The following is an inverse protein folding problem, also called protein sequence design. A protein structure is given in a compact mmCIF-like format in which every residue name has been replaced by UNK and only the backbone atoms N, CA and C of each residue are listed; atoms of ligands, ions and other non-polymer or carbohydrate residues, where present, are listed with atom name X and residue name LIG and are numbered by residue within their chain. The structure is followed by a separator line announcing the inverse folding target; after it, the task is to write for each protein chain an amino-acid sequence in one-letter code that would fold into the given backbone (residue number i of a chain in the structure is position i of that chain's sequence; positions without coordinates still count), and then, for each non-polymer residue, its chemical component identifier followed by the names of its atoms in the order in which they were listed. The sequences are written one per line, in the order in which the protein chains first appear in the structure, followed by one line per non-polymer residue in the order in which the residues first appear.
data_IF_862187958151
#
_entry.id   IF_862187958151
#
_cell.length_a   1.000
_cell.length_b   1.000
_cell.length_c   1.000
_cell.angle_alpha   90.00
_cell.angle_beta   90.00
_cell.angle_gamma   90.00
#
_symmetry.space_group_name_H-M   'P 1'
#
loop_
_entity.id
_entity.type
_entity.pdbx_description
1 polymer ?
#
# COMPACT_ATOMS: atom_id res chain seq x y z
N UNK A 1 -0.97 30.95 37.71
CA UNK A 1 -1.38 30.62 35.76
C UNK A 1 0.15 30.67 35.05
N UNK A 2 0.80 29.51 34.97
CA UNK A 2 1.47 29.33 33.50
C UNK A 2 1.30 29.33 31.78
N UNK A 3 1.97 30.63 31.74
CA UNK A 3 1.15 31.45 30.44
C UNK A 3 2.08 30.84 29.35
N UNK A 4 3.41 30.21 29.39
CA UNK A 4 4.45 29.17 29.15
C UNK A 4 3.30 28.19 28.53
N UNK A 5 3.03 27.02 29.50
CA UNK A 5 2.21 25.93 29.59
C UNK A 5 0.98 26.48 28.59
N UNK A 6 0.27 27.57 28.94
CA UNK A 6 -1.14 27.62 28.35
C UNK A 6 -0.56 28.11 26.25
N UNK A 7 0.35 28.97 26.11
CA UNK A 7 0.73 28.96 25.09
C UNK A 7 1.03 27.35 24.44
N UNK A 8 1.83 26.82 24.58
CA UNK A 8 2.36 25.42 24.49
C UNK A 8 1.33 24.80 23.99
N UNK A 9 0.00 24.63 24.89
CA UNK A 9 -1.11 23.85 24.69
C UNK A 9 -1.90 24.20 23.53
N UNK A 10 -1.94 25.56 23.48
CA UNK A 10 -2.44 26.21 22.15
C UNK A 10 -1.87 25.63 21.09
N UNK A 11 -0.69 26.03 21.00
CA UNK A 11 0.28 25.96 19.52
C UNK A 11 -0.05 23.97 19.19
N UNK A 12 -0.14 23.12 20.53
CA UNK A 12 -0.21 21.83 20.13
C UNK A 12 -1.80 21.29 19.36
N UNK A 13 -2.31 22.23 20.24
CA UNK A 13 -3.96 22.13 19.88
C UNK A 13 -3.89 22.32 18.31
N UNK A 14 -3.46 23.53 18.11
CA UNK A 14 -3.53 24.13 16.68
C UNK A 14 -3.06 23.12 15.49
N UNK A 15 -1.89 22.67 15.88
CA UNK A 15 -1.05 21.49 15.19
C UNK A 15 -1.62 20.69 14.73
N UNK A 16 -2.59 19.59 16.11
CA UNK A 16 -3.30 18.83 15.88
C UNK A 16 -4.52 18.84 14.93
N UNK A 17 -5.19 20.13 14.75
CA UNK A 17 -6.22 20.60 14.02
C UNK A 17 -5.91 20.63 12.25
N UNK A 18 -4.39 21.23 12.60
CA UNK A 18 -4.04 21.36 11.12
C UNK A 18 -3.88 19.55 10.16
N UNK A 19 -3.15 18.96 11.39
CA UNK A 19 -2.97 17.54 10.65
C UNK A 19 -4.30 16.61 10.73
N UNK A 20 -5.44 16.92 11.26
CA UNK A 20 -6.75 16.45 11.00
C UNK A 20 -6.95 17.03 10.01
N UNK A 21 -7.04 18.41 9.24
CA UNK A 21 -7.74 18.62 7.84
C UNK A 21 -6.94 18.22 7.18
N UNK A 22 -5.37 18.30 6.82
CA UNK A 22 -4.78 17.49 6.08
C UNK A 22 -5.04 16.34 5.60
N UNK A 23 -5.04 15.23 6.98
CA UNK A 23 -4.99 14.08 6.71
C UNK A 23 -6.91 14.02 5.90
N UNK A 24 -8.39 14.49 6.41
CA UNK A 24 -9.59 14.84 5.82
C UNK A 24 -9.40 15.10 4.71
N UNK A 25 -8.96 16.13 4.03
CA UNK A 25 -8.52 17.16 2.91
C UNK A 25 -9.24 16.34 1.55
N UNK A 26 -8.24 15.27 1.79
CA UNK A 26 -7.83 14.47 0.38
C UNK A 26 -8.87 13.08 -0.08
N UNK A 27 -9.63 12.86 1.56
CA UNK A 27 -10.31 12.20 1.40
C UNK A 27 -11.81 12.67 0.80
N UNK A 28 -12.18 14.40 1.04
CA UNK A 28 -13.36 14.41 1.35
C UNK A 28 -13.10 14.99 -0.65
N UNK A 29 -12.11 15.28 -0.82
CA UNK A 29 -11.63 16.10 -2.42
C UNK A 29 -12.14 14.21 -3.05
N UNK A 30 -11.49 13.13 -2.79
CA UNK A 30 -11.60 11.63 -3.35
C UNK A 30 -13.24 11.00 -3.44
N UNK A 31 -13.40 12.15 -2.33
CA UNK A 31 -14.98 11.37 -2.42
C UNK A 31 -16.41 12.51 -3.01
N UNK A 32 -15.85 13.74 -3.17
CA UNK A 32 -16.40 14.62 -4.30
C UNK A 32 -16.32 14.66 -5.72
N UNK A 33 -14.73 13.96 -5.80
CA UNK A 33 -14.58 13.89 -7.21
C UNK A 33 -15.39 12.17 -7.23
N UNK A 34 -15.34 11.16 -6.79
CA UNK A 34 -16.19 9.86 -7.35
C UNK A 34 -18.08 10.10 -7.54
N UNK A 35 -18.08 11.33 -6.71
CA UNK A 35 -19.64 11.54 -7.00
C UNK A 35 -19.55 12.51 -8.16
N UNK A 36 -18.94 13.23 -8.63
CA UNK A 36 -18.95 13.98 -9.44
C UNK A 36 -18.97 13.30 -11.35
N UNK A 37 -18.03 12.51 -10.90
CA UNK A 37 -17.26 11.06 -11.71
C UNK A 37 -19.27 10.54 -12.17
N UNK A 38 -20.07 9.62 -11.07
CA UNK A 38 -21.11 8.24 -10.92
C UNK A 38 -21.93 10.14 -11.31
N UNK A 39 -22.05 11.10 -11.19
CA UNK A 39 -23.29 11.78 -11.82
C UNK A 39 -22.73 12.16 -13.33
N UNK A 40 -22.03 11.98 -13.40
CA UNK A 40 -21.48 12.15 -15.30
C UNK A 40 -22.11 10.92 -16.16
N UNK A 41 -21.48 10.19 -15.41
CA UNK A 41 -21.85 8.74 -15.84
C UNK A 41 -23.70 8.11 -15.90
N UNK A 42 -24.16 8.57 -14.81
CA UNK A 42 -25.58 8.39 -14.40
C UNK A 42 -25.90 9.36 -15.93
N UNK A 43 -25.56 10.72 -15.86
CA UNK A 43 -26.30 11.61 -17.09
C UNK A 43 -26.10 11.20 -18.58
N UNK A 44 -24.76 10.17 -18.63
CA UNK A 44 -24.48 9.49 -20.09
C UNK A 44 -26.09 8.45 -20.35
N UNK A 45 -25.60 7.72 -19.16
CA UNK A 45 -26.72 6.51 -19.31
C UNK A 45 -28.39 6.78 -19.17
N UNK A 46 -28.88 8.14 -19.14
CA UNK A 46 -29.99 8.30 -19.43
C UNK A 46 -30.12 9.25 -20.51
N UNK A 47 -29.21 9.53 -21.71
CA UNK A 47 -28.77 9.83 -22.88
C UNK A 47 -29.28 8.77 -23.31
N UNK A 48 -28.64 7.54 -23.56
CA UNK A 48 -29.11 6.51 -23.88
C UNK A 48 -30.53 5.82 -23.47
N UNK A 49 -31.71 6.13 -23.04
CA UNK A 49 -32.63 5.51 -22.64
C UNK A 49 -33.84 6.84 -22.41
N UNK A 50 -33.69 7.28 -23.88
CA UNK A 50 -35.28 7.92 -24.44
C UNK A 50 -35.36 8.20 -25.83
N UNK A 51 -35.48 7.13 -26.36
CA UNK A 51 -37.17 7.11 -27.65
C UNK A 51 -37.32 5.69 -27.50
N UNK A 52 -38.94 5.92 -26.47
CA UNK A 52 -39.81 4.79 -26.10
C UNK A 52 -40.17 4.75 -27.44
N UNK A 53 -40.06 3.54 -28.21
CA UNK A 53 -41.23 3.40 -29.34
C UNK A 53 -41.73 1.78 -29.82
N UNK A 54 -42.90 1.31 -29.11
CA UNK A 54 -43.53 -0.13 -29.35
C UNK A 54 -43.32 -0.19 -30.61
N UNK A 55 -42.97 -1.15 -31.44
CA UNK A 55 -42.89 -1.45 -32.85
C UNK A 55 -42.39 -2.54 -33.80
N UNK A 56 -42.46 -4.03 -33.31
CA UNK A 56 -41.75 -4.67 -34.36
C UNK A 56 -42.04 -4.40 -36.10
N UNK A 57 -41.40 -4.77 -37.13
CA UNK A 57 -40.61 -5.90 -37.53
C UNK A 57 -39.90 -5.10 -38.94
N UNK A 58 -38.80 -6.13 -38.78
CA UNK A 58 -38.30 -6.00 -40.03
C UNK A 58 -37.51 -5.63 -40.85
N UNK A 59 -36.25 -6.44 -41.25
CA UNK A 59 -34.62 -5.87 -42.34
C UNK A 59 -33.59 -4.79 -41.70
N UNK A 60 -32.58 -5.52 -42.33
CA UNK A 60 -31.62 -4.95 -43.11
C UNK A 60 -30.66 -4.35 -42.41
N UNK A 61 -29.85 -4.85 -41.61
CA UNK A 61 -28.09 -4.50 -41.54
C UNK A 61 -27.41 -4.20 -42.23
N UNK A 62 -26.70 -3.06 -43.08
CA UNK A 62 -25.78 -3.32 -43.60
C UNK A 62 -24.61 -3.40 -43.36
N UNK A 63 -23.40 -3.72 -43.98
CA UNK A 63 -22.24 -4.46 -43.17
C UNK A 63 -21.41 -3.62 -43.60
N UNK A 64 -21.26 -2.09 -43.91
CA UNK A 64 -20.44 -1.49 -44.74
C UNK A 64 -19.88 -0.38 -44.37
N UNK A 65 -19.44 -0.07 -42.82
CA UNK A 65 -18.41 0.56 -42.38
C UNK A 65 -17.38 -0.05 -41.42
N UNK A 66 -16.24 -0.02 -41.97
CA UNK A 66 -15.21 -0.80 -41.55
C UNK A 66 -13.98 0.18 -40.92
N UNK A 67 -14.63 1.26 -40.23
CA UNK A 67 -13.27 2.34 -39.33
C UNK A 67 -14.04 2.69 -38.31
N UNK A 68 -14.74 2.12 -37.38
CA UNK A 68 -15.01 2.45 -36.70
C UNK A 68 -13.22 2.36 -35.03
N UNK A 69 -12.46 2.88 -35.49
CA UNK A 69 -11.23 2.83 -34.68
C UNK A 69 -11.14 2.92 -33.15
N UNK A 70 -11.52 2.42 -32.12
CA UNK A 70 -11.67 2.96 -30.77
C UNK A 70 -10.40 2.91 -30.25
N UNK A 71 -10.04 4.10 -30.00
CA UNK A 71 -9.04 4.53 -29.45
C UNK A 71 -8.29 3.29 -28.14
N UNK A 72 -9.44 3.06 -27.24
CA UNK A 72 -9.33 1.99 -25.68
C UNK A 72 -9.23 1.00 -26.15
N UNK A 73 -9.42 0.20 -27.41
CA UNK A 73 -9.20 -1.04 -28.18
C UNK A 73 -7.38 -1.17 -27.68
N UNK A 74 -6.67 -0.13 -28.11
CA UNK A 74 -5.07 -0.20 -28.46
C UNK A 74 -4.87 -0.80 -26.96
N UNK A 75 -4.89 0.23 -25.66
CA UNK A 75 -4.74 0.45 -24.29
C UNK A 75 -5.32 -1.41 -23.74
N UNK A 76 -6.41 -1.90 -24.13
CA UNK A 76 -6.75 -2.53 -23.52
C UNK A 76 -5.96 -3.73 -24.46
N UNK A 77 -5.36 -4.00 -25.55
CA UNK A 77 -5.05 -5.00 -26.36
C UNK A 77 -3.19 -5.08 -26.04
N UNK A 78 -3.01 -3.81 -25.24
CA UNK A 78 -1.63 -3.87 -24.71
C UNK A 78 -1.69 -4.41 -23.56
N UNK A 79 -2.70 -3.99 -22.56
CA UNK A 79 -2.67 -4.52 -21.22
C UNK A 79 -2.65 -5.73 -21.03
N UNK A 80 -3.54 -6.77 -21.80
CA UNK A 80 -3.36 -8.08 -22.41
C UNK A 80 -2.02 -8.79 -22.83
N UNK A 81 -1.58 -8.10 -23.55
CA UNK A 81 -0.30 -8.49 -24.30
C UNK A 81 0.48 -8.76 -22.98
N UNK A 82 0.97 -7.18 -22.26
CA UNK A 82 1.41 -7.62 -21.03
C UNK A 82 1.28 -8.48 -19.82
N UNK A 83 -0.07 -8.74 -19.74
CA UNK A 83 -0.61 -9.59 -18.98
C UNK A 83 -0.16 -11.12 -19.31
N UNK A 84 -0.71 -11.30 -20.54
CA UNK A 84 0.38 -12.65 -21.23
C UNK A 84 1.67 -12.99 -20.73
N UNK A 85 2.47 -11.58 -21.34
CA UNK A 85 4.06 -11.87 -21.51
C UNK A 85 4.63 -11.83 -20.20
N UNK A 86 4.18 -11.56 -19.25
CA UNK A 86 4.48 -11.08 -17.82
C UNK A 86 3.98 -12.05 -16.73
N UNK A 87 2.48 -12.76 -16.95
CA UNK A 87 1.72 -13.61 -15.93
C UNK A 87 2.41 -14.56 -15.44
N UNK A 88 3.38 -15.37 -16.03
CA UNK A 88 4.46 -16.24 -15.26
C UNK A 88 5.04 -15.71 -14.13
N UNK A 89 5.81 -14.12 -14.82
CA UNK A 89 6.70 -13.85 -13.69
C UNK A 89 6.04 -13.51 -12.77
N UNK A 90 4.70 -12.69 -12.74
CA UNK A 90 4.01 -12.40 -11.81
C UNK A 90 3.62 -13.54 -10.78
N UNK A 91 3.03 -14.33 -11.33
CA UNK A 91 2.89 -15.59 -10.49
C UNK A 91 4.07 -15.88 -10.05
N UNK A 92 5.01 -16.58 -10.38
CA UNK A 92 6.26 -16.91 -9.61
C UNK A 92 6.57 -15.61 -8.70
N UNK A 93 6.46 -14.71 -9.12
CA UNK A 93 6.88 -13.51 -7.76
C UNK A 93 5.77 -13.53 -6.65
N UNK A 94 4.63 -13.55 -7.00
CA UNK A 94 3.49 -13.72 -5.88
C UNK A 94 3.53 -14.78 -4.95
N UNK A 95 3.76 -15.78 -5.58
CA UNK A 95 3.91 -17.56 -5.23
C UNK A 95 5.83 -17.21 -4.44
N UNK A 96 6.73 -16.20 -4.54
CA UNK A 96 8.07 -16.01 -3.60
C UNK A 96 7.35 -15.31 -2.42
N UNK A 97 6.44 -13.99 -2.91
CA UNK A 97 6.06 -13.21 -1.78
C UNK A 97 5.05 -14.11 -0.85
N UNK A 98 4.28 -14.91 -1.26
CA UNK A 98 3.23 -15.66 -0.72
C UNK A 98 3.92 -17.14 0.44
N UNK A 99 5.24 -17.09 0.26
CA UNK A 99 5.76 -18.40 0.91
C UNK A 99 6.46 -17.66 1.79
N UNK A 100 5.46 -18.12 2.59
CA UNK A 100 5.67 -17.88 4.40
C UNK A 100 7.38 -18.35 4.59
N UNK A 101 7.59 -17.39 5.20
CA UNK A 101 9.38 -17.95 5.52
C UNK A 101 8.75 -18.53 7.02
N UNK A 102 9.80 -19.94 7.05
CA UNK A 102 9.24 -21.02 8.24
C UNK A 102 9.54 -20.21 9.51
N UNK A 103 8.05 -20.73 9.83
CA UNK A 103 7.66 -19.65 10.91
C UNK A 103 8.54 -20.19 12.24
N UNK A 104 9.59 -19.26 12.81
CA UNK A 104 10.35 -19.95 14.09
C UNK A 104 11.99 -19.58 13.98
N UNK A 105 12.51 -19.42 12.91
CA UNK A 105 13.90 -18.64 12.49
C UNK A 105 13.95 -17.66 11.76
N UNK A 106 14.60 -16.55 12.49
CA UNK A 106 15.01 -15.72 11.54
C UNK A 106 15.65 -15.60 10.56
N UNK A 107 16.21 -14.91 9.53
CA UNK A 107 16.41 -15.15 8.45
C UNK A 107 17.95 -15.16 8.31
N UNK A 108 18.82 -15.72 7.74
CA UNK A 108 20.32 -15.72 7.85
C UNK A 108 21.20 -14.65 8.05
N UNK A 109 20.83 -13.63 6.94
CA UNK A 109 21.30 -12.05 6.99
C UNK A 109 21.08 -11.39 8.24
N UNK A 110 19.40 -11.34 9.03
CA UNK A 110 19.28 -10.39 9.91
C UNK A 110 19.85 -11.21 10.83
N UNK A 111 19.87 -12.37 11.22
CA UNK A 111 20.91 -13.13 12.01
C UNK A 111 22.07 -12.23 12.10
N UNK A 112 22.96 -12.39 10.97
CA UNK A 112 24.24 -11.69 10.99
C UNK A 112 24.48 -10.58 11.55
N UNK A 113 23.26 -9.60 10.98
CA UNK A 113 23.55 -8.10 11.37
C UNK A 113 23.38 -8.34 13.22
N UNK A 114 22.40 -8.84 13.49
CA UNK A 114 22.07 -9.03 15.15
C UNK A 114 23.53 -9.58 15.59
N UNK A 115 24.13 -10.92 14.87
CA UNK A 115 25.56 -11.26 15.95
C UNK A 115 26.78 -9.83 15.86
N UNK A 116 26.98 -9.71 14.43
CA UNK A 116 27.87 -8.57 14.75
C UNK A 116 27.03 -7.28 15.56
N UNK A 117 26.12 -6.66 15.57
CA UNK A 117 26.12 -5.93 16.67
C UNK A 117 26.51 -6.68 18.27
N UNK A 118 26.15 -7.42 18.57
CA UNK A 118 26.14 -8.17 19.97
C UNK A 118 27.84 -8.44 20.01
N UNK A 119 28.77 -8.62 18.88
CA UNK A 119 30.26 -9.11 18.96
C UNK A 119 30.67 -7.55 19.59
N UNK A 120 30.36 -6.68 18.88
CA UNK A 120 30.70 -5.37 19.12
C UNK A 120 30.17 -4.76 20.47
N UNK A 121 29.10 -5.28 21.03
CA UNK A 121 28.61 -4.80 22.58
C UNK A 121 28.57 -6.16 23.57
N UNK A 122 29.62 -6.95 23.56
CA UNK A 122 29.49 -8.21 24.13
C UNK A 122 29.31 -7.84 25.93
N UNK A 123 30.12 -7.10 26.15
CA UNK A 123 30.46 -6.59 27.85
C UNK A 123 29.18 -6.13 28.20
N UNK A 124 28.24 -5.20 27.68
CA UNK A 124 26.82 -4.34 28.10
C UNK A 124 25.91 -4.69 26.56
N UNK A 125 25.33 -5.98 26.16
CA UNK A 125 24.53 -6.30 25.05
C UNK A 125 22.82 -6.05 25.14
N UNK A 126 22.70 -4.64 25.70
CA UNK A 126 21.63 -3.90 26.12
C UNK A 126 21.31 -2.72 25.09
N UNK A 127 21.01 -2.94 23.82
CA UNK A 127 20.63 -2.05 22.56
C UNK A 127 19.62 -0.88 23.04
N UNK A 128 19.99 -0.11 22.81
CA UNK A 128 19.33 1.25 23.43
C UNK A 128 17.89 1.30 22.27
N UNK A 129 16.64 2.45 22.54
CA UNK A 129 15.61 2.10 21.58
C UNK A 129 15.87 2.38 20.08
N UNK A 130 17.01 3.32 20.00
CA UNK A 130 17.57 3.94 18.36
C UNK A 130 18.00 2.92 17.50
N UNK A 131 18.60 1.99 18.80
CA UNK A 131 19.69 0.94 18.36
C UNK A 131 18.57 -0.46 17.62
N UNK A 132 18.19 -0.36 18.63
CA UNK A 132 16.72 -1.42 17.90
C UNK A 132 15.83 -0.83 16.70
N UNK A 133 15.22 -0.07 16.58
CA UNK A 133 15.05 0.21 15.53
C UNK A 133 15.60 0.31 14.61
N UNK A 134 17.07 1.00 14.44
CA UNK A 134 17.71 1.06 13.57
C UNK A 134 18.35 -0.67 13.13
N UNK A 135 18.25 -1.51 14.02
CA UNK A 135 18.49 -2.87 14.13
C UNK A 135 17.21 -3.60 13.19
N UNK A 136 16.02 -3.14 13.56
CA UNK A 136 14.78 -3.31 12.93
C UNK A 136 14.53 -3.00 11.58
N UNK A 137 15.13 -1.89 11.05
CA UNK A 137 14.86 -1.50 9.93
C UNK A 137 16.33 -2.34 8.79
N UNK A 138 17.23 -2.31 9.65
CA UNK A 138 18.32 -3.19 8.46
C UNK A 138 18.14 -4.61 8.63
N UNK A 139 17.48 -5.25 9.33
CA UNK A 139 17.35 -6.65 9.16
C UNK A 139 15.74 -6.81 9.34
N UNK A 140 14.84 -6.07 8.66
CA UNK A 140 13.41 -6.40 8.18
C UNK A 140 12.66 -6.94 9.16
N UNK A 141 13.24 -7.13 10.50
CA UNK A 141 12.48 -7.66 12.02
C UNK A 141 11.97 -5.98 12.25
N UNK A 142 10.42 -7.38 13.12
CA UNK A 142 9.73 -6.29 14.25
C UNK A 142 10.45 -5.62 15.54
N UNK A 143 10.18 -4.93 16.14
CA UNK A 143 10.66 -4.63 17.97
C UNK A 143 10.59 -5.80 18.64
N UNK A 144 9.21 -5.78 18.18
CA UNK A 144 9.42 -7.44 19.43
C UNK A 144 10.55 -8.64 18.92
N UNK A 145 10.63 -9.01 17.67
CA UNK A 145 11.72 -10.14 17.41
C UNK A 145 13.03 -9.45 17.74
N UNK A 146 13.58 -8.41 17.27
CA UNK A 146 14.45 -7.82 17.78
C UNK A 146 15.02 -8.38 19.54
N UNK A 147 13.91 -7.83 20.30
CA UNK A 147 13.96 -7.48 21.62
C UNK A 147 13.77 -9.46 22.16
N UNK A 148 13.07 -10.24 21.39
CA UNK A 148 13.41 -11.87 21.92
C UNK A 148 14.42 -12.33 21.33
N UNK A 149 14.88 -11.68 20.32
CA UNK A 149 16.84 -12.05 20.11
C UNK A 149 17.67 -11.63 20.85
N UNK A 150 17.31 -10.72 21.48
CA UNK A 150 18.43 -9.86 22.39
C UNK A 150 18.32 -10.39 24.13
N UNK A 151 16.88 -10.90 24.46
CA UNK A 151 17.16 -11.70 25.60
C UNK A 151 17.35 -12.98 25.48
N UNK A 152 17.09 -13.61 24.75
CA UNK A 152 17.65 -15.32 24.25
C UNK A 152 19.26 -15.43 24.19
N UNK A 153 19.41 -14.76 23.31
CA UNK A 153 20.77 -14.38 22.93
C UNK A 153 21.79 -14.29 24.71
N UNK A 154 21.25 -13.24 25.15
CA UNK A 154 21.86 -12.76 26.30
C UNK A 154 21.80 -13.90 27.92
N UNK A 155 20.62 -14.98 27.41
CA UNK A 155 20.37 -15.95 27.71
C UNK A 155 21.38 -17.17 28.05
N UNK A 156 21.42 -17.61 26.45
CA UNK A 156 22.48 -18.20 26.16
C UNK A 156 24.29 -18.13 26.23
N UNK A 157 24.29 -16.76 25.89
CA UNK A 157 25.55 -16.51 25.62
C UNK A 157 26.30 -15.41 26.72
N UNK A 158 25.59 -14.77 27.04
CA UNK A 158 26.41 -13.91 28.00
C UNK A 158 26.45 -14.57 29.55
N UNK A 159 27.46 -14.61 30.04
CA UNK A 159 28.26 -14.92 31.25
C UNK A 159 29.51 -13.88 31.80
#
# INVERSE_FOLDING_TARGET
EDPALDQFTEAYCEMLTKYEQELTKPFKEAMLFISNIESQLKSLNVASSDSGGSGSPEDEIDPNDENYIDPQAEDKELKIQLLRKYSGYLGSLKQEFLKKRKKGKLPKEARQKLLDWWSRHYKWPYPSEGQKLALGETTGLDQKQINNWFINQRKRHWK
#
